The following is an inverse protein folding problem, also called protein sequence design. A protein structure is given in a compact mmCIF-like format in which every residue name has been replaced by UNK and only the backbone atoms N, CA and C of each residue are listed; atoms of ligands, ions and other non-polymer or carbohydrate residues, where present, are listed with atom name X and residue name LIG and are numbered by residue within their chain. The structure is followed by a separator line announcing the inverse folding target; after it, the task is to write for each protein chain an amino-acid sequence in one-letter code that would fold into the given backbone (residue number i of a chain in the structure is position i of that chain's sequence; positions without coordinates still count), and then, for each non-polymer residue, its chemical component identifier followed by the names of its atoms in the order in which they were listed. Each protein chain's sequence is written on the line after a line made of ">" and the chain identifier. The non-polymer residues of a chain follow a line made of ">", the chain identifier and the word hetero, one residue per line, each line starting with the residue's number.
data_IF_766962639033
#
_entry.id   IF_766962639033
#
_cell.length_a   1.000
_cell.length_b   1.000
_cell.length_c   1.000
_cell.angle_alpha   90.00
_cell.angle_beta   90.00
_cell.angle_gamma   90.00
#
_symmetry.space_group_name_H-M   'P 1'
#
loop_
_entity.id
_entity.type
_entity.pdbx_description
1 polymer ?
#
# COMPACT_ATOMS: atom_id res chain seq x y z
N UNK A 1 -2.55 48.34 -1.71
CA UNK A 1 -1.73 48.57 -3.01
C UNK A 1 -2.27 47.01 -3.63
N UNK A 2 -3.25 46.70 -5.12
CA UNK A 2 -3.83 46.22 -5.38
C UNK A 2 -2.55 45.40 -6.41
N UNK A 3 -1.70 44.31 -6.38
CA UNK A 3 -0.90 43.76 -7.21
C UNK A 3 -1.48 43.08 -8.30
N UNK A 4 -1.70 43.59 -9.29
CA UNK A 4 -2.02 42.77 -10.74
C UNK A 4 -1.76 41.71 -10.64
N UNK A 5 -2.25 40.48 -10.55
CA UNK A 5 -1.92 39.00 -10.82
C UNK A 5 -2.48 38.48 -12.49
N UNK A 6 -1.85 38.44 -13.30
CA UNK A 6 -1.94 37.99 -14.75
C UNK A 6 -1.66 36.38 -14.45
N UNK A 7 -2.92 35.60 -14.51
CA UNK A 7 -2.73 34.16 -14.48
C UNK A 7 -2.84 33.75 -15.87
N UNK A 8 -1.73 32.65 -16.15
CA UNK A 8 -1.64 31.74 -17.31
C UNK A 8 -2.47 31.22 -17.39
N UNK A 9 -2.73 30.50 -18.13
CA UNK A 9 -4.12 29.15 -19.31
C UNK A 9 -3.26 27.85 -18.80
N UNK A 10 -2.04 28.03 -17.91
CA UNK A 10 -1.30 26.33 -17.53
C UNK A 10 -2.11 26.03 -16.51
N UNK A 11 -2.55 24.84 -16.46
CA UNK A 11 -2.93 24.66 -14.92
C UNK A 11 -1.85 23.36 -14.43
N UNK A 12 -1.24 23.82 -13.20
CA UNK A 12 -0.75 22.25 -13.06
C UNK A 12 -1.25 21.26 -12.53
N UNK A 13 -2.04 19.77 -12.83
CA UNK A 13 -2.86 19.67 -12.08
C UNK A 13 -1.68 18.46 -11.25
N UNK A 14 -2.14 17.98 -10.07
CA UNK A 14 -1.67 16.91 -9.03
C UNK A 14 -2.01 15.43 -10.27
N UNK A 15 -0.94 14.38 -10.75
CA UNK A 15 -1.16 13.24 -11.39
C UNK A 15 -1.36 12.27 -9.73
N UNK A 16 -2.35 11.77 -10.05
CA UNK A 16 -3.07 11.01 -9.22
C UNK A 16 -2.39 9.80 -9.52
N UNK A 17 -1.92 9.17 -10.56
CA UNK A 17 -1.04 8.21 -11.32
C UNK A 17 -0.28 8.39 -9.96
N UNK A 18 0.91 9.45 -9.88
CA UNK A 18 2.15 9.04 -9.11
C UNK A 18 2.50 9.17 -7.55
N UNK A 19 0.98 8.92 -7.33
CA UNK A 19 0.49 8.28 -5.63
C UNK A 19 1.33 7.09 -5.25
N UNK A 20 2.21 6.57 -4.78
CA UNK A 20 2.68 5.59 -3.70
C UNK A 20 1.86 5.17 -2.80
N UNK A 21 0.92 5.75 -2.22
CA UNK A 21 0.18 5.09 -1.25
C UNK A 21 -1.19 4.99 -2.02
N UNK A 22 -1.51 4.74 -3.49
CA UNK A 22 -2.93 4.54 -4.35
C UNK A 22 -2.80 2.81 -4.37
N UNK A 23 -3.67 2.34 -3.75
CA UNK A 23 -3.97 1.09 -4.14
C UNK A 23 -3.55 0.80 -5.54
N UNK A 24 -2.75 -0.55 -5.82
CA UNK A 24 -2.05 -0.89 -7.18
C UNK A 24 -2.26 -2.86 -7.36
N UNK A 25 -3.00 -3.40 -7.95
CA UNK A 25 -2.65 -4.62 -8.09
C UNK A 25 -2.27 -5.19 -9.55
N UNK A 26 -1.03 -5.90 -9.89
CA UNK A 26 -0.95 -6.15 -10.73
C UNK A 26 -1.17 -7.32 -11.20
N UNK A 27 -1.91 -7.70 -11.48
CA UNK A 27 -2.84 -9.57 -11.51
C UNK A 27 -3.23 -10.05 -10.69
N UNK A 28 -3.61 -11.02 -10.52
CA UNK A 28 -4.22 -11.97 -9.38
C UNK A 28 -2.52 -13.00 -9.28
N UNK A 29 -2.43 -13.32 -10.60
CA UNK A 29 -1.46 -14.44 -10.18
C UNK A 29 -0.03 -13.48 -9.63
N UNK A 30 0.48 -12.49 -10.02
CA UNK A 30 1.46 -11.81 -8.99
C UNK A 30 1.24 -11.74 -8.29
N UNK A 31 -0.16 -11.17 -7.65
CA UNK A 31 -0.78 -11.35 -6.42
C UNK A 31 -0.49 -12.44 -5.65
N UNK A 32 -1.11 -13.24 -5.79
CA UNK A 32 -1.16 -15.02 -5.13
C UNK A 32 0.88 -15.49 -5.48
N UNK A 33 1.52 -14.91 -5.70
CA UNK A 33 2.73 -15.13 -6.06
C UNK A 33 3.63 -13.94 -5.04
N UNK A 34 3.62 -12.69 -4.67
CA UNK A 34 3.56 -12.44 -3.59
C UNK A 34 3.53 -12.99 -2.46
N UNK A 35 2.09 -12.76 -1.87
CA UNK A 35 1.29 -13.60 -0.79
C UNK A 35 2.04 -14.38 -0.91
N UNK A 36 2.87 -16.00 -1.49
CA UNK A 36 3.32 -16.95 -0.90
C UNK A 36 4.51 -17.06 -0.85
N UNK A 37 5.50 -15.80 -1.55
CA UNK A 37 6.55 -15.01 -0.84
C UNK A 37 6.88 -14.66 0.53
N UNK A 38 5.55 -13.98 1.50
CA UNK A 38 5.57 -13.41 2.41
C UNK A 38 5.07 -14.70 3.48
N UNK A 39 4.63 -15.69 2.56
CA UNK A 39 4.30 -16.73 3.58
C UNK A 39 5.22 -17.88 4.31
N UNK A 40 6.08 -17.37 3.32
CA UNK A 40 7.75 -18.72 3.28
C UNK A 40 8.32 -17.56 4.47
N UNK A 41 8.19 -16.26 4.92
CA UNK A 41 9.06 -15.83 5.81
C UNK A 41 9.00 -16.25 7.38
N UNK A 42 9.78 -16.19 8.18
CA UNK A 42 9.76 -16.45 9.50
C UNK A 42 8.94 -14.91 9.87
N UNK A 43 8.26 -15.20 10.97
CA UNK A 43 7.73 -14.18 11.68
C UNK A 43 8.60 -13.14 11.87
N UNK A 44 10.08 -12.88 12.38
CA UNK A 44 10.93 -12.14 12.57
C UNK A 44 11.34 -11.68 11.33
N UNK A 45 11.39 -11.64 10.23
CA UNK A 45 11.60 -11.29 9.11
C UNK A 45 10.40 -10.84 8.28
N UNK A 46 9.51 -11.11 8.66
CA UNK A 46 8.27 -10.29 8.29
C UNK A 46 8.05 -8.70 9.35
N UNK A 47 7.86 -9.02 10.50
CA UNK A 47 8.51 -7.91 11.21
C UNK A 47 9.21 -6.89 10.76
N UNK A 48 10.88 -7.32 10.49
CA UNK A 48 11.72 -6.33 10.57
C UNK A 48 11.60 -5.74 9.07
N UNK A 49 10.66 -6.42 8.02
CA UNK A 49 10.60 -6.33 6.44
C UNK A 49 9.68 -4.76 6.83
N UNK A 50 8.46 -5.53 7.67
CA UNK A 50 7.10 -4.36 7.66
C UNK A 50 7.55 -2.96 8.49
N UNK A 51 8.56 -3.16 9.79
CA UNK A 51 8.85 -1.45 9.99
C UNK A 51 9.68 -1.17 9.41
N UNK A 52 10.59 -1.51 8.40
CA UNK A 52 11.50 -0.76 7.59
C UNK A 52 10.36 0.04 6.87
N UNK A 53 9.47 -0.93 5.83
CA UNK A 53 8.26 -0.04 4.91
C UNK A 53 7.70 0.77 5.36
N UNK A 54 7.28 0.43 7.33
CA UNK A 54 6.32 1.68 7.63
C UNK A 54 7.80 3.01 7.43
N UNK A 55 8.18 2.76 8.38
CA UNK A 55 9.34 3.70 8.18
C UNK A 55 9.82 4.76 7.45
N UNK A 56 9.77 4.19 5.92
CA UNK A 56 9.76 4.74 4.92
C UNK A 56 8.76 5.71 4.64
N UNK A 57 7.51 5.34 4.90
CA UNK A 57 6.90 5.75 4.85
C UNK A 57 5.52 6.75 5.84
N UNK A 58 6.25 6.53 6.92
CA UNK A 58 6.01 7.57 8.03
C UNK A 58 6.01 9.42 8.03
N UNK A 59 7.04 9.42 7.50
CA UNK A 59 7.70 11.19 7.39
C UNK A 59 6.34 11.69 6.32
N UNK A 60 5.90 10.79 5.32
CA UNK A 60 5.43 11.39 4.08
C UNK A 60 3.63 10.88 3.85
N UNK A 61 3.57 10.16 4.54
CA UNK A 61 2.11 9.85 4.54
C UNK A 61 1.58 9.64 6.04
N UNK A 62 0.82 10.63 6.31
CA UNK A 62 -0.50 10.26 7.37
C UNK A 62 -0.75 9.27 7.77
N UNK A 63 -1.00 8.01 8.32
CA UNK A 63 -2.03 7.07 8.56
C UNK A 63 -1.75 5.95 7.51
N UNK A 64 -0.08 5.86 7.64
CA UNK A 64 0.21 4.98 5.96
C UNK A 64 -0.61 3.41 6.50
N UNK A 65 -0.38 2.89 7.68
CA UNK A 65 -0.84 1.75 7.87
C UNK A 65 -2.41 1.72 7.62
N UNK A 66 -3.30 2.69 7.80
CA UNK A 66 -4.51 2.14 7.64
C UNK A 66 -4.80 1.97 6.06
N UNK A 67 -4.10 2.40 5.46
CA UNK A 67 -3.92 2.23 3.87
C UNK A 67 -3.87 0.80 3.76
N UNK A 68 -2.21 0.53 4.12
CA UNK A 68 -2.32 -0.40 3.91
C UNK A 68 -3.10 -1.73 4.29
N UNK A 69 -3.73 -1.26 5.77
CA UNK A 69 -4.83 -2.45 5.92
C UNK A 69 -6.00 -2.58 4.71
N UNK A 70 -6.54 -1.09 4.48
CA UNK A 70 -7.11 -1.25 3.30
C UNK A 70 -7.07 -1.62 2.25
N UNK A 71 -5.74 -1.75 1.70
CA UNK A 71 -5.60 -2.76 0.68
C UNK A 71 -5.18 -3.93 0.35
N UNK A 72 -5.00 -4.56 1.90
CA UNK A 72 -5.02 -5.76 2.33
C UNK A 72 -6.52 -6.54 2.40
N UNK A 73 -7.39 -5.84 2.95
CA UNK A 73 -9.26 -6.17 2.56
C UNK A 73 -9.62 -6.28 1.48
N UNK A 74 -9.19 -5.72 0.29
CA UNK A 74 -9.09 -6.21 -1.30
C UNK A 74 -8.74 -7.04 -2.03
N UNK A 75 -7.58 -7.84 -1.06
CA UNK A 75 -7.03 -9.05 -1.94
C UNK A 75 -7.15 -10.05 -1.25
N UNK A 76 -8.58 -10.01 -0.14
CA UNK A 76 -8.93 -10.94 1.04
C UNK A 76 -9.37 -12.07 0.27
N UNK A 77 -10.24 -11.83 -0.61
CA UNK A 77 -11.04 -13.01 -1.55
C UNK A 77 -9.41 -13.74 -2.25
N UNK A 78 -8.48 -13.16 -2.98
CA UNK A 78 -7.77 -13.89 -3.37
C UNK A 78 -6.80 -14.54 -2.42
N UNK A 79 -6.99 -14.21 -1.14
CA UNK A 79 -6.18 -14.82 -0.22
C UNK A 79 -6.73 -16.29 0.33
N UNK A 80 -8.08 -15.98 0.23
CA UNK A 80 -8.86 -17.27 1.12
C UNK A 80 -9.03 -17.78 -0.37
N UNK A 81 -9.07 -17.84 -1.66
CA UNK A 81 -8.87 -19.01 -3.11
C UNK A 81 -7.70 -19.54 -2.68
N UNK A 82 -6.42 -19.08 -2.29
CA UNK A 82 -5.24 -19.74 -1.77
C UNK A 82 -5.28 -20.80 -0.93
N UNK A 83 -6.56 -20.69 -0.19
CA UNK A 83 -6.51 -21.44 0.97
C UNK A 83 -5.90 -21.06 2.09
N UNK A 84 -5.41 -19.58 2.11
CA UNK A 84 -4.99 -19.33 3.53
C UNK A 84 -6.13 -18.97 4.39
N UNK A 85 -6.29 -18.98 5.62
CA UNK A 85 -6.94 -17.99 6.41
C UNK A 85 -7.11 -17.40 7.35
N UNK A 86 -7.35 -16.15 6.55
CA UNK A 86 -7.40 -14.74 6.58
C UNK A 86 -7.29 -14.20 8.06
N UNK A 87 -8.67 -14.64 8.75
CA UNK A 87 -8.33 -14.24 9.92
C UNK A 87 -7.79 -15.26 11.46
N UNK A 88 -6.89 -15.92 10.99
CA UNK A 88 -6.22 -16.37 11.77
C UNK A 88 -4.57 -15.74 11.51
N UNK A 89 -4.24 -14.69 10.48
CA UNK A 89 -3.08 -14.16 10.63
C UNK A 89 -3.01 -12.68 11.50
N UNK A 90 -2.16 -12.49 11.79
CA UNK A 90 -1.80 -11.37 12.98
C UNK A 90 -1.87 -10.25 11.92
N UNK A 91 -2.23 -9.05 12.86
CA UNK A 91 -2.23 -7.87 12.03
C UNK A 91 -0.43 -7.44 11.44
N UNK A 92 0.81 -7.93 11.61
CA UNK A 92 1.76 -8.02 11.39
C UNK A 92 1.93 -8.86 9.88
N UNK A 93 1.29 -9.30 9.88
CA UNK A 93 1.30 -10.74 9.05
C UNK A 93 0.39 -10.46 7.32
#
# INVERSE_FOLDING_TARGET
>A
MRVPVIRKNIKFLPDCTRVVARYFMNGDSRTQKMVSHIMVLSEKQVQETLEHTLRQFARRHRNISQTFFRHCEKIRGLIEAMQINYDQLSDER
#
